data_IF_844757838326
#
_entry.id   IF_844757838326
#
_cell.length_a   1.000
_cell.length_b   1.000
_cell.length_c   1.000
_cell.angle_alpha   90.00
_cell.angle_beta   90.00
_cell.angle_gamma   90.00
#
_symmetry.space_group_name_H-M   'P 1'
#
loop_
_entity.id
_entity.type
_entity.pdbx_description
1 polymer ?
#
# COMPACT_ATOMS: atom_id res chain seq x y z
N UNK A 1 8.03 -17.64 0.86
CA UNK A 1 7.71 -17.13 -0.13
C UNK A 1 7.49 -15.59 -0.03
N UNK A 2 8.12 -14.74 -1.33
CA UNK A 2 8.26 -13.62 -1.48
C UNK A 2 7.10 -12.82 -0.93
N UNK A 3 7.03 -11.65 -0.12
CA UNK A 3 5.58 -10.96 -0.21
C UNK A 3 5.57 -10.95 -2.18
N UNK A 4 3.98 -10.39 -2.20
CA UNK A 4 3.51 -9.79 -3.68
C UNK A 4 3.22 -8.75 -3.49
N UNK A 5 3.80 -7.92 -4.23
CA UNK A 5 3.58 -6.23 -4.32
C UNK A 5 2.90 -5.43 -5.12
N UNK A 6 1.98 -5.02 -5.51
CA UNK A 6 1.49 -3.97 -6.33
C UNK A 6 1.80 -1.93 -5.94
N UNK A 7 2.33 -1.77 -6.51
CA UNK A 7 3.10 0.21 -6.38
C UNK A 7 1.79 0.74 -7.03
N UNK A 8 1.11 1.61 -6.32
CA UNK A 8 0.17 2.65 -7.27
C UNK A 8 0.91 4.05 -7.09
N UNK A 9 1.19 4.42 -8.04
CA UNK A 9 2.05 5.51 -8.35
C UNK A 9 2.42 6.73 -9.30
N UNK A 10 2.07 7.67 -9.11
CA UNK A 10 1.43 8.49 -10.97
C UNK A 10 2.94 9.07 -11.04
N UNK A 11 3.76 9.28 -9.82
CA UNK A 11 5.28 10.19 -10.21
C UNK A 11 6.18 9.10 -10.97
N UNK A 12 6.83 9.10 -11.88
CA UNK A 12 7.69 8.15 -12.42
C UNK A 12 9.07 7.77 -11.68
N UNK A 13 9.46 8.74 -11.43
CA UNK A 13 10.57 9.13 -10.02
C UNK A 13 10.70 8.54 -8.53
N UNK A 14 9.07 8.85 -8.33
CA UNK A 14 8.67 8.15 -6.96
C UNK A 14 8.89 6.78 -7.16
N UNK A 15 7.98 6.33 -8.01
CA UNK A 15 7.77 4.88 -8.41
C UNK A 15 8.97 4.35 -8.28
N UNK A 16 10.15 4.85 -9.22
CA UNK A 16 11.36 3.86 -9.59
C UNK A 16 12.24 3.77 -8.37
N UNK A 17 11.78 5.10 -7.38
CA UNK A 17 12.72 4.63 -6.09
C UNK A 17 12.17 3.72 -5.24
N UNK A 18 10.98 3.56 -5.43
CA UNK A 18 10.21 2.48 -4.44
C UNK A 18 10.62 0.92 -5.41
N UNK A 19 10.36 0.94 -6.46
CA UNK A 19 11.06 -0.52 -6.80
C UNK A 19 12.25 -0.58 -6.45
N UNK A 20 13.58 0.16 -6.75
CA UNK A 20 14.74 -0.04 -6.50
C UNK A 20 15.22 -0.70 -4.44
N UNK A 21 13.73 -0.23 -3.59
CA UNK A 21 14.24 -0.55 -2.59
C UNK A 21 13.58 -2.00 -2.06
N UNK A 22 12.33 -1.88 -3.01
CA UNK A 22 11.95 -3.47 -2.97
C UNK A 22 12.52 -4.20 -3.89
N UNK A 23 13.29 -4.16 -4.70
CA UNK A 23 14.04 -5.19 -5.50
C UNK A 23 15.29 -5.28 -4.32
N UNK A 24 16.19 -4.38 -4.15
CA UNK A 24 17.24 -4.57 -2.85
C UNK A 24 16.55 -5.55 -1.21
N UNK A 25 15.28 -5.48 -1.46
CA UNK A 25 14.81 -5.88 -0.26
C UNK A 25 14.07 -7.21 -0.26
N UNK A 26 14.22 -8.09 -1.90
CA UNK A 26 14.28 -8.90 -2.40
C UNK A 26 12.12 -9.46 -2.33
N UNK A 27 11.50 -8.34 -2.73
CA UNK A 27 10.31 -8.37 -2.63
C UNK A 27 9.74 -8.92 -4.18
N UNK A 28 8.47 -9.94 -4.33
CA UNK A 28 8.22 -9.70 -5.74
C UNK A 28 7.59 -8.73 -5.72
N UNK A 29 7.59 -7.77 -7.13
CA UNK A 29 6.70 -6.82 -7.66
C UNK A 29 5.97 -7.35 -9.18
N UNK A 30 4.54 -7.27 -8.58
CA UNK A 30 3.03 -7.35 -9.21
C UNK A 30 3.49 -6.64 -10.58
N UNK A 31 3.08 -5.52 -10.63
CA UNK A 31 3.12 -4.12 -11.56
C UNK A 31 3.16 -2.95 -10.53
N UNK A 32 3.52 -2.16 -11.57
CA UNK A 32 3.08 -0.75 -11.16
C UNK A 32 2.26 0.42 -11.84
N UNK A 33 1.26 0.62 -11.32
CA UNK A 33 0.18 1.01 -11.97
C UNK A 33 -0.29 2.73 -11.29
N UNK A 34 -0.53 3.53 -11.84
CA UNK A 34 -0.50 4.76 -11.81
C UNK A 34 -2.18 5.49 -11.73
N UNK A 35 -3.11 4.67 -11.30
CA UNK A 35 -4.45 4.99 -11.55
C UNK A 35 -5.59 3.74 -10.61
N UNK A 36 -6.54 4.04 -10.17
CA UNK A 36 -7.51 3.00 -9.92
C UNK A 36 -7.84 1.79 -10.60
N UNK A 37 -8.15 2.27 -11.85
CA UNK A 37 -8.84 1.38 -12.65
C UNK A 37 -8.25 0.13 -13.01
N UNK A 38 -6.39 0.55 -13.26
CA UNK A 38 -5.29 -0.51 -13.33
C UNK A 38 -4.84 -1.25 -12.28
N UNK A 39 -5.53 -0.59 -11.00
CA UNK A 39 -4.62 -0.91 -9.81
C UNK A 39 -5.87 -2.42 -9.60
N UNK A 40 -7.37 -2.18 -9.67
CA UNK A 40 -7.97 -3.05 -9.36
C UNK A 40 -8.37 -4.43 -10.24
N UNK A 41 -8.07 -4.52 -11.63
CA UNK A 41 -7.79 -5.06 -12.46
C UNK A 41 -6.31 -5.89 -11.98
N UNK A 42 -5.31 -5.25 -11.97
CA UNK A 42 -4.13 -5.97 -11.29
C UNK A 42 -4.53 -6.69 -9.97
N UNK A 43 -4.98 -6.63 -8.95
CA UNK A 43 -5.71 -7.03 -7.90
C UNK A 43 -6.42 -8.46 -8.02
N UNK A 44 -7.17 -8.09 -9.44
CA UNK A 44 -7.80 -9.13 -9.45
C UNK A 44 -6.90 -10.58 -10.31
N UNK A 45 -6.68 -10.10 -10.98
CA UNK A 45 -5.54 -11.14 -11.39
C UNK A 45 -4.09 -11.65 -10.68
N UNK A 46 -3.32 -11.38 -10.00
CA UNK A 46 -2.43 -11.30 -9.19
C UNK A 46 -2.32 -11.34 -7.75
N UNK A 47 -3.77 -11.38 -7.22
CA UNK A 47 -3.72 -11.71 -5.60
C UNK A 47 -2.79 -11.42 -4.75
N UNK A 48 -2.41 -9.66 -4.51
CA UNK A 48 -1.15 -9.27 -3.66
C UNK A 48 -1.26 -9.50 -2.46
N UNK A 49 -0.47 -9.55 -1.52
CA UNK A 49 -0.22 -9.40 -0.28
C UNK A 49 0.20 -8.06 0.49
N UNK A 50 0.33 -6.92 -0.02
CA UNK A 50 0.49 -5.59 0.06
C UNK A 50 0.23 -4.91 -1.10
N UNK A 51 -0.35 -3.78 -0.83
CA UNK A 51 -0.83 -2.55 -1.59
C UNK A 51 0.11 -1.31 -1.15
N UNK A 52 1.06 -0.88 -1.60
CA UNK A 52 1.97 0.10 -1.88
C UNK A 52 1.15 1.64 -2.84
N UNK A 53 0.51 2.56 -1.70
CA UNK A 53 -0.30 3.51 -2.75
C UNK A 53 -0.46 4.84 -2.09
N UNK A 54 0.00 5.91 -3.09
CA UNK A 54 0.03 6.91 -3.13
C UNK A 54 -1.42 7.90 -2.72
N UNK A 55 -1.79 8.53 -1.57
CA UNK A 55 -2.78 9.08 -1.44
C UNK A 55 -2.68 9.87 -2.71
N UNK A 56 -2.49 10.91 -3.67
CA UNK A 56 -2.56 11.97 -3.93
C UNK A 56 -2.37 11.27 -5.69
N UNK A 57 -2.65 10.32 -6.17
CA UNK A 57 -2.97 9.87 -7.05
C UNK A 57 -3.75 10.57 -8.37
N UNK A 58 -3.59 10.66 -9.77
CA UNK A 58 -4.35 11.33 -9.78
C UNK A 58 -5.39 10.68 -11.20
N UNK A 59 -6.66 11.08 -11.52
CA UNK A 59 -7.51 10.53 -11.77
C UNK A 59 -8.89 10.94 -10.81
N UNK A 60 -9.95 10.10 -11.55
CA UNK A 60 -11.75 10.07 -11.01
C UNK A 60 -11.71 9.41 -9.53
N UNK A 61 -11.13 8.48 -9.52
CA UNK A 61 -11.11 7.95 -8.27
C UNK A 61 -9.52 8.23 -7.67
N UNK A 62 -9.06 8.83 -6.50
CA UNK A 62 -8.24 9.50 -5.76
C UNK A 62 -7.86 7.73 -5.06
N UNK A 63 -6.47 8.23 -4.25
CA UNK A 63 -6.12 7.22 -3.30
C UNK A 63 -7.00 6.12 -2.05
N UNK A 64 -7.20 7.10 -1.58
CA UNK A 64 -8.30 7.56 -0.55
C UNK A 64 -9.99 6.26 -0.68
N UNK A 65 -10.50 7.22 -1.84
CA UNK A 65 -11.20 6.18 -2.69
C UNK A 65 -11.29 4.81 -2.89
N UNK A 66 -10.08 4.64 -3.93
CA UNK A 66 -9.43 3.32 -4.18
C UNK A 66 -8.88 2.18 -2.91
N UNK A 67 -8.50 3.02 -1.79
CA UNK A 67 -8.38 2.48 -0.56
C UNK A 67 -10.10 1.78 0.11
N UNK A 68 -10.70 2.77 -0.45
CA UNK A 68 -11.88 2.18 0.68
C UNK A 68 -12.29 0.70 -0.28
N UNK A 69 -12.22 0.94 -1.80
CA UNK A 69 -13.13 -0.49 -2.81
C UNK A 69 -12.07 -0.92 -2.14
N UNK A 70 -10.62 -1.09 -2.00
CA UNK A 70 -9.88 -2.40 -2.12
C UNK A 70 -10.61 -3.33 -0.61
N UNK A 71 -10.39 -2.09 0.21
CA UNK A 71 -10.86 -2.89 1.48
C UNK A 71 -12.23 -3.18 1.98
N UNK A 72 -12.89 -2.80 1.35
CA UNK A 72 -14.18 -3.78 1.25
C UNK A 72 -14.26 -4.84 0.01
N UNK A 73 -13.37 -5.12 -0.41
CA UNK A 73 -13.91 -5.94 -1.61
C UNK A 73 -12.62 -7.37 -1.62
N UNK A 74 -11.44 -6.40 -0.90
CA UNK A 74 -10.30 -7.55 -1.21
C UNK A 74 -9.44 -7.91 -0.04
N UNK A 75 -8.70 -8.56 0.62
CA UNK A 75 -8.01 -9.20 1.57
C UNK A 75 -6.24 -8.97 1.37
N UNK A 76 -6.06 -7.36 1.42
CA UNK A 76 -4.89 -6.96 0.79
C UNK A 76 -4.51 -5.68 2.07
N UNK A 77 -3.02 -5.63 2.67
CA UNK A 77 -2.74 -4.92 3.42
C UNK A 77 -1.98 -3.47 2.33
N UNK A 78 -2.53 -2.25 2.83
CA UNK A 78 -2.49 -1.38 2.91
C UNK A 78 -1.45 -0.60 3.67
N UNK A 79 -0.28 -0.15 2.70
CA UNK A 79 0.80 1.02 2.90
C UNK A 79 0.42 2.18 2.77
N UNK A 80 -0.16 3.59 2.84
CA UNK A 80 -0.08 4.97 2.27
C UNK A 80 1.44 5.48 1.78
N UNK A 81 2.06 5.95 0.46
CA UNK A 81 2.56 6.73 0.76
C UNK A 81 2.04 8.01 0.26
N UNK A 82 2.70 9.11 1.34
CA UNK A 82 2.72 10.57 1.10
C UNK A 82 3.33 11.64 1.27
N UNK A 83 3.27 12.73 0.30
CA UNK A 83 4.17 14.18 0.49
C UNK A 83 3.56 14.87 1.58
N UNK A 84 2.96 15.85 1.46
CA UNK A 84 2.36 16.20 2.32
C UNK A 84 1.11 16.55 2.35
N UNK A 85 0.31 16.33 3.66
CA UNK A 85 -1.10 16.07 3.33
C UNK A 85 -2.17 16.78 4.80
N UNK A 86 -2.88 17.73 4.13
CA UNK A 86 -3.77 18.45 5.14
C UNK A 86 -4.31 17.14 6.39
N UNK A 87 -4.48 18.56 7.25
CA UNK A 87 -4.81 17.21 8.35
C UNK A 87 -6.99 16.32 8.15
N UNK A 88 -7.62 17.23 7.04
CA UNK A 88 -8.86 16.59 6.60
C UNK A 88 -8.80 15.32 5.76
N UNK A 89 -7.31 15.38 4.80
CA UNK A 89 -7.35 13.97 4.15
C UNK A 89 -6.10 13.01 5.29
N UNK A 90 -5.67 13.48 6.00
CA UNK A 90 -4.83 12.69 6.68
C UNK A 90 -6.48 11.25 7.77
N UNK A 91 -7.30 12.38 7.95
CA UNK A 91 -8.08 11.53 9.01
C UNK A 91 -9.14 10.84 8.20
N UNK A 92 -9.55 11.05 7.26
CA UNK A 92 -10.00 10.55 5.87
C UNK A 92 -9.19 9.01 5.68
N UNK A 93 -7.57 9.27 5.31
CA UNK A 93 -6.81 8.21 5.33
C UNK A 93 -7.03 7.09 6.53
N UNK A 94 -6.99 7.92 7.49
CA UNK A 94 -6.91 6.77 8.87
C UNK A 94 -8.42 5.63 8.65
N UNK A 95 -9.57 6.44 8.75
CA UNK A 95 -10.63 5.53 8.42
C UNK A 95 -10.40 4.52 7.54
N UNK A 96 -9.43 4.59 6.65
CA UNK A 96 -8.99 3.26 5.82
C UNK A 96 -8.90 2.19 6.70
N UNK A 97 -7.98 2.48 7.48
CA UNK A 97 -7.15 1.45 8.56
C UNK A 97 -6.17 1.05 7.65
N UNK A 98 -5.09 1.59 7.62
CA UNK A 98 -3.80 1.23 6.73
C UNK A 98 -3.08 0.52 7.82
N UNK A 99 -2.73 -0.36 7.30
CA UNK A 99 -1.44 -1.26 8.08
C UNK A 99 -0.43 -0.60 8.73
N UNK A 100 0.28 0.56 7.27
CA UNK A 100 1.52 1.62 7.73
C UNK A 100 1.16 2.89 6.88
N UNK A 101 1.89 4.06 7.36
CA UNK A 101 1.96 5.57 6.79
C UNK A 101 2.95 5.94 6.45
N UNK A 102 3.71 5.89 5.14
CA UNK A 102 5.09 6.53 4.62
C UNK A 102 4.84 7.52 4.36
N UNK A 103 5.84 9.18 5.05
CA UNK A 103 5.74 9.70 4.16
C UNK A 103 7.00 10.15 3.00
N UNK A 104 6.90 11.21 2.18
CA UNK A 104 8.06 11.03 1.16
C UNK A 104 8.97 12.30 1.59
N UNK A 105 10.49 12.06 1.45
CA UNK A 105 10.67 10.81 0.53
C UNK A 105 10.72 9.58 1.80
N UNK A 106 10.54 8.70 0.45
CA UNK A 106 10.82 7.44 1.33
C UNK A 106 11.88 6.70 1.84
N UNK A 107 12.11 6.23 2.87
CA UNK A 107 13.30 5.29 3.15
C UNK A 107 13.35 4.33 3.02
N UNK A 108 14.33 3.27 2.66
CA UNK A 108 14.39 1.90 2.66
C UNK A 108 14.06 1.39 4.26
N UNK A 109 14.91 1.70 4.62
CA UNK A 109 14.36 1.24 6.39
C UNK A 109 13.50 1.30 6.79
N UNK A 110 12.75 2.47 6.26
CA UNK A 110 10.98 3.04 7.10
C UNK A 110 10.04 1.81 6.18
N UNK A 111 10.32 1.62 4.73
CA UNK A 111 9.58 0.92 3.98
C UNK A 111 9.72 -0.61 4.17
N UNK A 112 10.56 -0.80 4.50
CA UNK A 112 11.18 -2.29 5.20
C UNK A 112 10.13 -2.73 6.17
N UNK A 113 10.58 -1.78 7.19
CA UNK A 113 9.61 -2.28 9.00
C UNK A 113 8.80 -1.67 8.27
N UNK A 114 7.67 -0.87 7.86
CA UNK A 114 6.19 -0.98 7.36
C UNK A 114 5.62 -2.51 6.80
N UNK A 115 6.66 -2.76 5.69
CA UNK A 115 6.42 -3.99 4.78
C UNK A 115 5.97 -5.61 6.03
N UNK A 116 6.92 -5.57 6.97
CA UNK A 116 6.99 -6.74 7.90
C UNK A 116 6.06 -5.89 8.82
N UNK A 117 5.35 -5.06 9.34
CA UNK A 117 4.36 -4.54 10.24
C UNK A 117 3.18 -4.93 9.55
N UNK A 118 2.83 -4.77 8.35
CA UNK A 118 1.90 -5.12 7.24
C UNK A 118 1.41 -6.56 7.04
N UNK A 119 3.03 -7.10 7.02
CA UNK A 119 2.49 -8.83 6.80
C UNK A 119 2.05 -9.14 8.00
N UNK A 120 3.01 -8.83 9.08
CA UNK A 120 2.54 -9.71 10.04
C UNK A 120 1.07 -9.46 10.71
N UNK A 121 0.22 -8.11 10.50
CA UNK A 121 -0.97 -7.73 11.39
C UNK A 121 -1.91 -8.69 10.52
N UNK A 122 -1.64 -8.91 9.09
CA UNK A 122 -2.40 -9.50 7.85
C UNK A 122 -2.09 -11.17 8.28
N UNK A 123 -1.69 -11.84 9.40
CA UNK A 123 -1.49 -13.14 9.59
C UNK A 123 -2.76 -13.47 10.56
N UNK A 124 -3.17 -14.72 10.21
CA UNK A 124 -4.60 -15.24 10.26
C UNK A 124 -4.47 -15.05 12.03
N UNK A 125 -2.96 -15.62 12.29
CA UNK A 125 -3.32 -16.30 13.87
C UNK A 125 -2.94 -14.88 14.85
N UNK A 126 -2.01 -13.93 14.18
CA UNK A 126 -2.40 -13.13 14.92
C UNK A 126 -3.54 -11.93 14.90
N UNK A 127 -4.44 -12.09 13.77
CA UNK A 127 -5.98 -11.23 14.32
C UNK A 127 -6.94 -12.37 15.16
N UNK A 128 -6.35 -13.48 15.22
CA UNK A 128 -7.00 -14.77 16.29
C UNK A 128 -6.59 -14.06 17.81
N UNK A 129 -4.99 -13.35 18.18
CA UNK A 129 -4.65 -12.94 19.36
C UNK A 129 -5.38 -11.70 19.17
N UNK A 130 -4.52 -10.62 18.73
CA UNK A 130 -6.09 -9.74 18.92
C UNK A 130 -7.09 -9.47 19.61
N UNK A 131 -7.77 -10.30 18.83
CA UNK A 131 -9.41 -10.57 19.54
C UNK A 131 -9.18 -11.20 21.28
N UNK A 132 -8.45 -12.18 21.26
CA UNK A 132 -7.92 -12.32 22.65
C UNK A 132 -8.25 -11.24 23.17
N UNK A 133 -6.93 -10.44 23.98
CA UNK A 133 -6.57 -9.74 24.44
C UNK A 133 -7.55 -8.20 24.34
#
# INVERSE_FOLDING_TARGET
MKPKIIVVEDNELHAETIVFFLEELRYAILGIVDNAIDCLNLIKETNPDILLLDINILGETNGIELAEIVRNEHAVALIYTTSLIDKTTLQAAIKTQPEAYLNKPIEKKALSTAIEIALYKNKPENLINAHKS
#
